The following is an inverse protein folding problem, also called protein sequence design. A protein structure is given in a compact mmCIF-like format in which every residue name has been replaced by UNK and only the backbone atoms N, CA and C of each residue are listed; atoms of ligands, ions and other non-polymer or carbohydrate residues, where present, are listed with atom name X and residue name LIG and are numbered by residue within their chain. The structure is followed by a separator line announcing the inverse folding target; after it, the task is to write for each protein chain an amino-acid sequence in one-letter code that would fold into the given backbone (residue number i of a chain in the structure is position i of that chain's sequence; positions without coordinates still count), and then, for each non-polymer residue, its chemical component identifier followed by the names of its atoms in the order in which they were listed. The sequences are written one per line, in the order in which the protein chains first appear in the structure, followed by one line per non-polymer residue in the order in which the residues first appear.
data_IF_803563637622
#
_entry.id   IF_803563637622
#
_cell.length_a   1.000
_cell.length_b   1.000
_cell.length_c   1.000
_cell.angle_alpha   90.00
_cell.angle_beta   90.00
_cell.angle_gamma   90.00
#
_symmetry.space_group_name_H-M   'P 1'
#
loop_
_entity.id
_entity.type
_entity.pdbx_description
1 polymer ?
#
# COMPACT_ATOMS: atom_id res chain seq x y z
N UNK A 1 59.72 8.85 19.60
CA UNK A 1 59.39 7.76 19.49
C UNK A 1 58.02 7.27 20.63
N UNK A 2 57.30 7.43 21.00
CA UNK A 2 56.30 6.62 21.92
C UNK A 2 54.80 6.80 21.31
N UNK A 3 54.49 5.20 20.63
CA UNK A 3 53.53 4.74 19.82
C UNK A 3 52.41 5.05 20.55
N UNK A 4 51.66 5.22 21.24
CA UNK A 4 50.01 5.20 21.59
C UNK A 4 49.28 4.10 21.40
N UNK A 5 49.53 3.09 22.41
CA UNK A 5 48.73 1.88 21.98
C UNK A 5 47.19 1.87 22.27
N UNK A 6 46.80 1.67 20.90
CA UNK A 6 45.13 1.85 21.24
C UNK A 6 44.97 0.35 22.03
N UNK A 7 44.08 0.46 23.67
CA UNK A 7 43.56 -0.56 23.89
C UNK A 7 42.47 -0.91 23.11
N UNK A 8 42.73 -2.19 22.30
CA UNK A 8 41.71 -3.11 21.95
C UNK A 8 40.68 -2.90 23.45
N UNK A 9 39.10 -2.61 23.39
CA UNK A 9 38.55 -3.04 23.63
C UNK A 9 37.43 -4.02 23.50
N UNK A 10 38.04 -4.61 25.09
CA UNK A 10 36.96 -6.45 24.92
C UNK A 10 35.95 -6.58 23.95
N UNK A 11 35.77 -7.29 23.00
CA UNK A 11 34.55 -8.01 22.31
C UNK A 11 33.43 -8.68 23.26
N UNK A 12 32.26 -8.42 23.12
CA UNK A 12 31.18 -8.86 23.74
C UNK A 12 29.80 -8.69 23.84
N UNK A 13 29.57 -7.09 23.53
CA UNK A 13 28.35 -6.24 22.82
C UNK A 13 28.26 -6.97 21.40
N UNK A 14 26.92 -7.99 21.17
CA UNK A 14 26.85 -7.77 19.78
C UNK A 14 26.53 -6.47 19.17
N UNK A 15 27.47 -6.06 18.37
CA UNK A 15 26.85 -4.55 17.74
C UNK A 15 25.21 -4.95 16.58
N UNK A 16 24.05 -4.76 17.07
CA UNK A 16 23.26 -4.75 16.36
C UNK A 16 23.22 -3.69 15.28
N UNK A 17 23.23 -3.51 14.22
CA UNK A 17 22.98 -3.14 13.01
C UNK A 17 22.36 -1.74 12.73
N UNK A 18 22.60 -0.45 12.80
CA UNK A 18 21.86 0.25 12.59
C UNK A 18 20.80 0.19 11.93
N UNK A 19 19.09 -0.05 11.98
CA UNK A 19 18.37 -0.44 11.25
C UNK A 19 18.06 -2.01 10.90
N UNK A 20 18.54 -2.53 12.40
CA UNK A 20 18.13 -3.81 12.64
C UNK A 20 16.37 -3.93 13.11
N UNK A 21 15.32 -4.60 12.53
CA UNK A 21 14.08 -5.11 12.35
C UNK A 21 13.79 -5.98 13.95
N UNK A 22 13.36 -5.82 14.73
CA UNK A 22 13.07 -6.64 16.00
C UNK A 22 11.87 -7.25 16.01
N UNK A 23 11.87 -8.17 14.93
CA UNK A 23 10.08 -8.93 14.98
C UNK A 23 9.44 -9.19 16.24
N UNK A 24 8.70 -8.59 16.64
CA UNK A 24 8.61 -9.05 18.37
C UNK A 24 7.33 -10.03 18.48
N UNK A 25 6.23 -10.11 17.17
CA UNK A 25 5.07 -10.52 17.41
C UNK A 25 4.86 -11.36 15.72
N UNK A 26 5.21 -12.55 15.72
CA UNK A 26 4.97 -13.31 14.32
C UNK A 26 3.72 -13.61 14.19
N UNK A 27 2.14 -13.14 14.54
CA UNK A 27 1.05 -13.31 13.94
C UNK A 27 1.27 -12.80 12.71
N UNK A 28 0.14 -13.52 11.96
CA UNK A 28 0.19 -13.28 10.63
C UNK A 28 -0.91 -12.13 10.59
N UNK A 29 -1.68 -11.78 11.35
CA UNK A 29 -2.34 -10.20 11.49
C UNK A 29 -1.44 -9.13 11.37
N UNK A 30 -0.38 -9.33 11.79
CA UNK A 30 0.98 -8.03 11.77
C UNK A 30 1.25 -7.62 10.36
N UNK A 31 1.03 -8.40 9.54
CA UNK A 31 0.66 -7.22 8.09
C UNK A 31 -0.38 -6.32 8.21
N UNK A 32 -0.86 -6.00 8.73
CA UNK A 32 -1.97 -5.00 8.61
C UNK A 32 -1.15 -3.98 9.24
N UNK A 33 -0.43 -4.28 10.42
CA UNK A 33 0.34 -2.79 10.71
C UNK A 33 1.66 -2.64 9.96
N UNK A 34 2.37 -3.52 9.25
CA UNK A 34 3.13 -3.22 8.04
C UNK A 34 2.99 -2.34 6.88
N UNK A 35 2.11 -2.75 6.52
CA UNK A 35 1.43 -2.35 5.29
C UNK A 35 0.41 -0.96 5.69
N UNK A 36 0.20 -1.19 7.27
CA UNK A 36 -0.12 0.23 7.37
C UNK A 36 0.88 1.51 7.25
N UNK A 37 2.57 0.86 8.14
CA UNK A 37 3.31 2.00 8.20
C UNK A 37 4.22 1.56 6.84
N UNK A 38 3.86 1.17 5.77
CA UNK A 38 4.95 1.11 4.62
C UNK A 38 4.57 1.54 3.33
N UNK A 39 3.18 1.29 3.08
CA UNK A 39 2.26 1.72 1.91
C UNK A 39 1.19 2.69 2.47
N UNK A 40 0.66 3.11 0.89
CA UNK A 40 -0.16 4.31 0.87
C UNK A 40 -1.70 3.77 0.43
N UNK A 41 -2.31 3.88 1.06
CA UNK A 41 -3.49 4.09 0.36
C UNK A 41 -4.71 4.80 0.15
N UNK A 42 -5.16 5.18 -0.40
CA UNK A 42 -6.66 6.30 -0.69
C UNK A 42 -6.91 7.54 0.58
N UNK A 43 -7.28 6.08 1.66
CA UNK A 43 -8.11 6.50 2.75
C UNK A 43 -7.39 5.93 4.14
N UNK A 44 -7.31 6.77 5.33
CA UNK A 44 -6.81 6.31 6.25
C UNK A 44 -8.07 6.41 7.36
N UNK A 45 -7.83 5.83 8.63
CA UNK A 45 -8.87 6.19 9.56
C UNK A 45 -7.91 6.70 10.96
N UNK A 46 -8.85 7.87 11.27
CA UNK A 46 -8.28 8.48 13.12
C UNK A 46 -8.62 7.30 13.78
N UNK A 47 -7.54 8.37 15.09
CA UNK A 47 -8.14 6.80 16.18
C UNK A 47 -9.52 6.73 17.08
N UNK A 48 -9.95 7.33 16.32
CA UNK A 48 -11.95 7.09 16.17
C UNK A 48 -12.64 6.42 15.74
N UNK A 49 -11.71 5.95 14.62
CA UNK A 49 -12.67 5.07 13.25
C UNK A 49 -13.22 5.87 12.11
N UNK A 50 -12.95 6.98 12.37
CA UNK A 50 -13.20 7.99 11.34
C UNK A 50 -12.50 7.76 9.84
N UNK A 51 -13.26 7.16 9.15
CA UNK A 51 -12.43 7.65 7.39
C UNK A 51 -12.30 9.19 7.05
N UNK A 52 -10.95 9.28 6.73
CA UNK A 52 -10.21 10.20 5.82
C UNK A 52 -9.11 10.01 4.83
N UNK A 53 -9.29 10.83 3.73
CA UNK A 53 -8.63 10.73 2.50
C UNK A 53 -6.75 10.71 3.03
N UNK A 54 -6.48 10.13 2.57
CA UNK A 54 -4.78 10.01 2.45
C UNK A 54 -4.39 10.00 0.77
N UNK A 55 -4.18 9.48 -0.03
CA UNK A 55 -3.80 9.66 -1.55
C UNK A 55 -5.04 9.95 -2.04
N UNK A 56 -6.02 9.57 -1.37
CA UNK A 56 -7.13 10.26 -2.37
C UNK A 56 -7.19 11.70 -1.45
N UNK A 57 -7.67 12.74 -2.33
CA UNK A 57 -7.76 14.30 -1.66
C UNK A 57 -8.92 14.52 -1.05
N UNK A 58 -10.27 13.61 -2.79
CA UNK A 58 -11.34 13.80 -2.77
C UNK A 58 -12.26 13.15 -3.17
N UNK A 59 -13.76 12.42 -3.03
CA UNK A 59 -14.04 11.72 -3.71
C UNK A 59 -15.89 11.79 -3.80
N UNK A 60 -16.60 12.14 -4.92
CA UNK A 60 -17.85 12.14 -5.28
C UNK A 60 -18.97 11.35 -6.40
N UNK A 61 -19.78 10.83 -6.01
CA UNK A 61 -20.67 10.24 -6.75
C UNK A 61 -21.24 10.83 -7.60
N UNK A 62 -20.82 10.70 -8.85
CA UNK A 62 -21.14 11.47 -10.27
C UNK A 62 -22.66 10.95 -10.46
N UNK A 63 -22.84 9.72 -10.06
CA UNK A 63 -24.11 8.81 -10.40
C UNK A 63 -24.15 7.71 -9.77
N UNK A 64 -24.62 6.75 -10.16
CA UNK A 64 -25.06 5.63 -8.58
C UNK A 64 -23.97 4.35 -8.66
N UNK A 65 -23.61 4.74 -9.83
CA UNK A 65 -22.13 3.19 -10.42
C UNK A 65 -20.87 4.17 -11.03
N UNK A 66 -20.85 5.38 -10.53
CA UNK A 66 -19.78 6.14 -10.56
C UNK A 66 -18.98 6.89 -9.54
N UNK A 67 -18.25 6.45 -9.18
CA UNK A 67 -17.40 7.38 -8.24
C UNK A 67 -15.94 8.02 -8.70
N UNK A 68 -16.01 9.25 -8.82
CA UNK A 68 -14.97 10.51 -9.25
C UNK A 68 -14.14 10.22 -8.03
N UNK A 69 -12.61 10.15 -8.22
CA UNK A 69 -11.57 10.22 -7.29
C UNK A 69 -10.78 11.14 -7.42
N UNK A 70 -10.18 11.98 -7.03
CA UNK A 70 -9.12 13.38 -7.19
C UNK A 70 -8.07 12.39 -6.31
N UNK A 71 -6.94 12.47 -6.62
CA UNK A 71 -5.36 12.15 -6.15
C UNK A 71 -5.12 13.22 -5.75
N UNK A 72 -4.20 13.24 -4.49
CA UNK A 72 -3.71 14.36 -3.55
C UNK A 72 -2.37 14.44 -4.18
N UNK A 73 -2.06 15.78 -4.68
CA UNK A 73 -0.79 16.09 -5.00
C UNK A 73 0.49 15.99 -4.22
N UNK A 74 1.60 16.16 -5.10
CA UNK A 74 3.11 16.16 -3.63
C UNK A 74 2.71 15.08 -2.89
N UNK A 75 2.66 13.57 -3.02
CA UNK A 75 3.30 12.56 -2.34
C UNK A 75 4.38 12.18 -3.68
N UNK A 76 5.34 11.38 -2.39
CA UNK A 76 6.41 11.22 -2.88
C UNK A 76 6.91 9.66 -2.16
N UNK A 77 6.94 8.53 -2.93
CA UNK A 77 7.34 6.94 -2.53
C UNK A 77 8.49 6.97 -1.65
N UNK A 78 8.84 6.44 -0.90
CA UNK A 78 10.26 5.89 -0.46
C UNK A 78 11.28 6.21 -1.48
N UNK A 79 11.28 5.28 -2.69
CA UNK A 79 12.29 5.50 -3.38
C UNK A 79 12.22 6.81 -4.17
N UNK A 80 11.19 7.76 -3.92
CA UNK A 80 11.56 8.91 -4.77
C UNK A 80 10.56 8.69 -6.11
N UNK A 81 9.76 7.75 -6.28
CA UNK A 81 8.70 7.86 -7.36
C UNK A 81 7.68 8.80 -7.13
N UNK A 82 7.11 10.28 -7.60
CA UNK A 82 5.48 10.29 -7.72
C UNK A 82 4.96 9.74 -7.83
N UNK A 83 3.77 10.27 -6.80
CA UNK A 83 2.60 9.59 -6.91
C UNK A 83 1.60 10.39 -7.72
N UNK A 84 1.05 9.35 -8.43
CA UNK A 84 -0.15 10.09 -9.50
C UNK A 84 -1.07 8.96 -9.67
N UNK A 85 -1.80 9.05 -11.26
CA UNK A 85 -2.77 8.28 -11.44
C UNK A 85 -2.49 7.42 -12.45
N UNK A 86 -0.60 6.88 -12.61
CA UNK A 86 -0.07 5.78 -13.15
C UNK A 86 0.11 4.17 -11.93
N UNK A 87 0.21 4.86 -11.00
CA UNK A 87 0.60 4.58 -9.86
C UNK A 87 -0.87 3.98 -9.22
N UNK A 88 -1.94 4.73 -9.12
CA UNK A 88 -3.18 4.44 -8.96
C UNK A 88 -3.72 3.28 -9.68
N UNK A 89 -3.40 3.69 -11.20
CA UNK A 89 -4.40 2.63 -12.04
C UNK A 89 -3.39 1.24 -12.35
N UNK A 90 -2.26 1.25 -11.73
CA UNK A 90 -1.21 0.12 -11.31
C UNK A 90 -1.43 -0.63 -10.54
N UNK A 91 -1.52 -0.04 -9.46
CA UNK A 91 -2.23 -0.96 -7.96
C UNK A 91 -3.58 -1.54 -8.57
N UNK A 92 -4.41 -0.78 -8.98
CA UNK A 92 -5.79 -0.84 -9.36
C UNK A 92 -5.99 -2.40 -10.15
N UNK A 93 -5.21 -2.68 -11.29
CA UNK A 93 -4.89 -3.47 -12.07
C UNK A 93 -4.05 -5.27 -11.22
N UNK A 94 -3.24 -4.40 -10.32
CA UNK A 94 -2.19 -5.63 -9.80
C UNK A 94 -3.38 -5.81 -8.73
N UNK A 95 -3.88 -5.63 -7.97
CA UNK A 95 -4.51 -6.30 -7.03
C UNK A 95 -5.86 -6.72 -7.11
N UNK A 96 -6.35 -6.55 -8.35
CA UNK A 96 -7.60 -7.38 -8.35
C UNK A 96 -7.41 -8.78 -9.47
N UNK A 97 -6.08 -8.82 -10.13
CA UNK A 97 -4.91 -10.03 -10.26
C UNK A 97 -5.49 -11.28 -9.16
N UNK A 98 -5.39 -10.97 -8.20
CA UNK A 98 -5.25 -12.16 -7.22
C UNK A 98 -6.70 -12.52 -6.39
N UNK A 99 -7.22 -13.45 -6.13
CA UNK A 99 -8.43 -13.62 -5.96
C UNK A 99 -8.61 -13.30 -4.37
N UNK A 100 -7.98 -13.56 -3.44
CA UNK A 100 -7.85 -13.20 -1.96
C UNK A 100 -6.01 -12.54 -1.91
N UNK A 101 -6.18 -11.24 -2.33
CA UNK A 101 -5.09 -10.83 -2.04
C UNK A 101 -4.85 -10.31 -0.50
N UNK A 102 -6.20 -9.54 0.14
CA UNK A 102 -6.22 -9.79 1.54
C UNK A 102 -6.11 -10.65 2.43
N UNK A 103 -5.59 -10.71 3.64
CA UNK A 103 -6.36 -11.42 4.74
C UNK A 103 -7.53 -11.81 5.46
N UNK A 104 -8.06 -11.05 5.27
CA UNK A 104 -9.47 -10.28 5.72
C UNK A 104 -10.52 -11.19 4.40
N UNK A 105 -9.35 -11.52 3.40
CA UNK A 105 -10.71 -12.37 2.38
C UNK A 105 -11.00 -11.19 0.86
N UNK A 106 -12.21 -11.84 0.00
CA UNK A 106 -12.67 -11.45 -0.91
C UNK A 106 -13.57 -9.91 -0.55
N UNK A 107 -13.81 -9.88 0.51
CA UNK A 107 -14.74 -8.63 0.94
C UNK A 107 -14.28 -7.35 0.64
N UNK A 108 -12.61 -7.17 0.55
CA UNK A 108 -12.15 -5.97 0.24
C UNK A 108 -11.80 -5.64 -1.34
N UNK A 109 -12.29 -6.78 -2.22
CA UNK A 109 -12.65 -6.55 -3.47
C UNK A 109 -13.11 -5.94 -4.20
N UNK A 110 -12.93 -4.97 -5.13
CA UNK A 110 -13.37 -4.56 -5.91
C UNK A 110 -14.49 -5.43 -6.44
N UNK A 111 -15.76 -5.34 -7.38
CA UNK A 111 -16.34 -5.89 -8.29
C UNK A 111 -15.33 -6.22 -9.91
N UNK A 112 -15.44 -7.61 -10.16
CA UNK A 112 -14.41 -8.01 -11.55
C UNK A 112 -14.34 -6.74 -12.63
N UNK A 113 -15.85 -6.30 -12.65
CA UNK A 113 -16.24 -5.71 -13.78
C UNK A 113 -16.16 -4.60 -13.54
N UNK A 114 -15.49 -4.14 -12.23
CA UNK A 114 -15.36 -2.39 -12.33
C UNK A 114 -13.91 -1.75 -13.36
N UNK A 115 -14.29 -1.01 -13.83
CA UNK A 115 -13.90 -0.22 -14.90
C UNK A 115 -13.00 0.71 -13.85
N UNK A 116 -11.88 1.32 -14.92
CA UNK A 116 -11.08 2.65 -14.55
C UNK A 116 -10.84 3.25 -15.73
N UNK A 117 -11.62 4.59 -15.30
CA UNK A 117 -11.43 5.75 -16.55
C UNK A 117 -10.43 7.07 -15.77
N UNK A 118 -9.32 7.19 -16.18
CA UNK A 118 -8.25 8.15 -16.36
C UNK A 118 -8.84 9.57 -16.98
N UNK A 119 -9.39 10.67 -15.98
CA UNK A 119 -9.80 12.00 -16.58
C UNK A 119 -8.54 12.78 -16.76
N UNK A 120 -7.72 13.00 -16.01
CA UNK A 120 -6.42 13.66 -15.83
C UNK A 120 -5.33 13.04 -14.91
N UNK A 121 -4.25 13.36 -14.70
CA UNK A 121 -3.13 12.98 -14.27
C UNK A 121 -3.15 12.73 -12.61
N UNK A 122 -4.35 14.03 -11.81
CA UNK A 122 -4.72 13.45 -10.72
C UNK A 122 -6.19 13.07 -10.53
N UNK A 123 -6.73 12.50 -11.43
CA UNK A 123 -8.15 12.44 -11.59
C UNK A 123 -8.64 11.39 -12.40
N UNK A 124 -9.83 10.34 -11.53
CA UNK A 124 -10.00 8.84 -11.96
C UNK A 124 -11.36 9.16 -11.97
N UNK A 125 -12.34 8.21 -12.56
CA UNK A 125 -13.60 7.43 -12.45
C UNK A 125 -13.43 5.97 -12.24
N UNK A 126 -13.56 5.42 -11.07
CA UNK A 126 -14.64 4.04 -10.65
C UNK A 126 -15.84 3.78 -11.43
N UNK A 127 -16.33 3.05 -12.09
CA UNK A 127 -17.35 2.65 -12.68
C UNK A 127 -17.77 1.67 -12.39
N UNK A 128 -18.13 0.78 -11.65
CA UNK A 128 -18.67 -0.10 -10.91
C UNK A 128 -20.46 -0.77 -11.93
N UNK A 129 -20.17 -2.14 -11.86
CA UNK A 129 -21.48 -2.43 -12.49
C UNK A 129 -22.93 -2.53 -11.59
N UNK A 130 -22.74 -2.75 -10.75
CA UNK A 130 -23.61 -2.25 -9.58
C UNK A 130 -23.30 -1.26 -8.49
N UNK A 131 -24.26 -0.17 -7.49
CA UNK A 131 -23.73 0.32 -6.69
C UNK A 131 -23.17 -0.50 -5.65
N UNK A 132 -21.66 0.04 -5.23
CA UNK A 132 -21.04 -0.26 -3.93
C UNK A 132 -20.42 0.74 -3.22
N UNK A 133 -22.00 0.88 -1.85
CA UNK A 133 -21.54 1.58 -0.84
C UNK A 133 -20.56 1.21 -0.11
N UNK A 134 -20.00 0.03 -0.05
CA UNK A 134 -18.74 -0.28 0.74
C UNK A 134 -17.63 0.09 0.19
N UNK A 135 -17.55 1.11 -1.10
CA UNK A 135 -16.17 1.39 -1.93
C UNK A 135 -14.73 1.91 -1.22
N UNK A 136 -15.72 2.79 0.15
CA UNK A 136 -14.27 3.98 0.64
C UNK A 136 -13.68 2.93 2.10
N UNK A 137 -14.93 2.00 2.55
CA UNK A 137 -14.04 1.08 3.01
C UNK A 137 -13.01 0.18 2.50
N UNK A 138 -13.50 -0.23 1.07
CA UNK A 138 -12.89 -1.36 0.20
C UNK A 138 -11.54 -0.73 -0.18
N UNK A 139 -11.28 0.81 0.51
CA UNK A 139 -9.96 1.70 -0.08
C UNK A 139 -9.31 1.64 1.27
N UNK A 140 -9.50 0.52 2.25
CA UNK A 140 -8.65 0.56 3.38
C UNK A 140 -8.08 -1.03 2.80
N UNK A 141 -7.95 -1.93 1.92
CA UNK A 141 -7.58 -2.80 1.54
C UNK A 141 -6.80 -2.35 0.10
N UNK A 142 -6.93 -1.45 -0.18
CA UNK A 142 -6.80 -0.72 -1.90
C UNK A 142 -4.95 -0.28 -1.70
N UNK A 143 -3.81 -0.88 -1.33
CA UNK A 143 -2.46 -0.30 -0.85
C UNK A 143 -2.02 -0.06 -2.81
N UNK A 144 -1.39 1.22 -2.16
CA UNK A 144 -0.82 2.06 -3.49
C UNK A 144 0.59 2.15 -3.49
N UNK A 145 1.30 1.24 -4.41
CA UNK A 145 3.08 1.39 -4.48
C UNK A 145 3.43 2.00 -5.75
N UNK A 146 4.84 2.21 -5.45
CA UNK A 146 5.73 2.70 -6.51
C UNK A 146 5.80 1.23 -7.39
N UNK A 147 6.15 2.27 -9.00
CA UNK A 147 6.72 0.61 -10.00
C UNK A 147 7.80 0.12 -9.70
N UNK A 148 8.72 0.21 -8.57
CA UNK A 148 9.49 -1.12 -7.70
C UNK A 148 8.82 -1.86 -7.26
N UNK A 149 8.04 -1.66 -6.30
CA UNK A 149 7.51 -2.38 -5.43
C UNK A 149 7.13 -3.31 -6.36
N UNK A 150 5.93 -3.43 -7.35
CA UNK A 150 5.20 -4.16 -8.51
C UNK A 150 6.54 -4.82 -9.43
N UNK A 151 7.64 -4.30 -9.85
CA UNK A 151 8.70 -4.68 -10.17
C UNK A 151 10.00 -5.71 -10.04
N UNK A 152 9.88 -5.54 -8.90
CA UNK A 152 11.28 -5.85 -7.81
C UNK A 152 10.84 -6.53 -6.55
N UNK A 153 10.09 -5.98 -5.57
CA UNK A 153 10.24 -6.30 -4.28
C UNK A 153 8.40 -7.37 -4.24
N UNK A 154 7.39 -6.81 -4.60
CA UNK A 154 6.62 -7.22 -4.38
C UNK A 154 5.98 -8.60 -4.04
N UNK A 155 4.95 -8.92 -3.32
CA UNK A 155 4.07 -10.05 -2.81
C UNK A 155 4.57 -11.10 -3.14
N UNK A 156 6.50 -11.84 -3.20
CA UNK A 156 7.21 -12.81 -3.93
C UNK A 156 6.43 -12.88 -5.14
N UNK A 157 6.03 -12.07 -5.90
CA UNK A 157 5.74 -12.56 -6.99
C UNK A 157 6.70 -13.37 -8.40
N UNK A 158 8.15 -12.76 -7.71
CA UNK A 158 9.35 -12.90 -8.24
C UNK A 158 9.64 -14.26 -7.67
N UNK A 159 8.59 -14.82 -6.77
CA UNK A 159 9.61 -16.20 -5.96
C UNK A 159 8.58 -17.29 -6.02
N UNK A 160 7.04 -16.81 -5.90
CA UNK A 160 6.21 -18.19 -5.67
C UNK A 160 5.16 -17.72 -6.85
N UNK A 161 5.11 -16.55 -7.53
CA UNK A 161 4.18 -16.53 -8.71
C UNK A 161 2.69 -15.83 -8.41
N UNK A 162 2.86 -16.39 -7.08
CA UNK A 162 1.26 -15.62 -6.70
C UNK A 162 1.24 -14.65 -5.31
N UNK A 163 0.83 -13.66 -5.16
CA UNK A 163 0.44 -12.60 -4.49
C UNK A 163 -0.88 -12.85 -3.28
N UNK A 164 -1.39 -14.06 -3.50
CA UNK A 164 -2.37 -14.68 -2.48
C UNK A 164 -1.73 -14.91 -0.73
N UNK A 165 -2.70 -14.33 -0.02
CA UNK A 165 -2.00 -14.71 1.33
C UNK A 165 -0.56 -14.49 1.67
N UNK A 166 -0.20 -13.56 0.78
CA UNK A 166 1.36 -13.67 1.07
C UNK A 166 1.89 -12.02 0.70
N UNK A 167 1.68 -11.34 1.78
CA UNK A 167 2.25 -10.23 1.97
C UNK A 167 3.42 -10.42 3.28
#
# INVERSE_FOLDING_TARGET
MAQATRQASAEGGKHTPVGTIHVVDPNALNWLFITWNTMEEPVRTTPDGRLVGAAMEESRWINETTLEVVLRRGITFQDGEQFDVRSFKRAFYEVQRWRAPHPPGTSLNFHPDTRLEVIDDYTVRMIFPEPDGAILGKFRGFHLASTRFWDEIGFGYKKLGTGEGHW
#
